data_IF_614376938748
#
_entry.id   IF_614376938748
#
_cell.length_a   1.000
_cell.length_b   1.000
_cell.length_c   1.000
_cell.angle_alpha   90.00
_cell.angle_beta   90.00
_cell.angle_gamma   90.00
#
_symmetry.space_group_name_H-M   'P 1'
#
loop_
_entity.id
_entity.type
_entity.pdbx_description
1 polymer ?
#
# COMPACT_ATOMS: atom_id res chain seq x y z
N UNK A 1 -2.53 26.09 4.37
CA UNK A 1 -1.21 25.52 3.69
C UNK A 1 -0.27 26.48 2.40
N UNK A 2 -1.38 27.56 2.33
CA UNK A 2 -0.61 28.26 1.16
C UNK A 2 0.87 28.69 2.26
N UNK A 3 0.67 29.20 3.81
CA UNK A 3 1.86 29.38 4.07
C UNK A 3 3.07 28.79 4.64
N UNK A 4 2.78 27.25 4.68
CA UNK A 4 3.72 26.51 3.87
C UNK A 4 4.56 26.18 2.95
N UNK A 5 3.77 26.76 1.42
CA UNK A 5 4.73 26.45 0.63
C UNK A 5 5.71 27.39 0.42
N UNK A 6 5.41 28.69 0.58
CA UNK A 6 6.30 29.71 0.65
C UNK A 6 7.40 30.06 1.63
N UNK A 7 7.23 28.85 3.00
CA UNK A 7 7.96 28.96 4.06
C UNK A 7 9.07 27.62 3.63
N UNK A 8 8.89 26.39 2.78
CA UNK A 8 9.77 25.70 2.52
C UNK A 8 10.57 26.40 1.57
N UNK A 9 10.05 26.84 0.50
CA UNK A 9 10.71 27.41 -0.52
C UNK A 9 11.48 28.76 0.01
N UNK A 10 11.04 29.35 0.81
CA UNK A 10 12.26 30.23 1.44
C UNK A 10 13.67 29.25 2.24
N UNK A 11 13.11 28.73 2.88
CA UNK A 11 13.86 27.46 3.44
C UNK A 11 14.88 26.98 2.58
N UNK A 12 14.29 26.53 1.35
CA UNK A 12 15.62 25.61 0.11
C UNK A 12 15.88 27.03 -0.63
N UNK A 13 15.48 28.02 -0.24
CA UNK A 13 16.10 29.38 -0.51
C UNK A 13 16.64 29.69 -2.23
N UNK A 14 15.88 28.60 -3.31
CA UNK A 14 15.52 28.58 -4.73
C UNK A 14 14.27 28.88 -5.01
N UNK A 15 14.26 29.80 -6.30
CA UNK A 15 12.93 29.98 -6.84
C UNK A 15 11.97 28.70 -7.34
N UNK A 16 13.20 27.97 -7.68
CA UNK A 16 13.05 26.77 -8.44
C UNK A 16 12.71 25.69 -8.25
N UNK A 17 12.89 24.92 -7.08
CA UNK A 17 12.28 23.68 -6.16
C UNK A 17 11.41 22.77 -6.82
N UNK A 18 12.54 21.42 -6.53
CA UNK A 18 10.64 20.09 -6.77
C UNK A 18 10.11 20.20 -5.52
N UNK A 19 9.16 20.72 -5.54
CA UNK A 19 7.91 20.53 -4.46
C UNK A 19 6.95 19.08 -4.40
N UNK A 20 7.50 18.38 -3.25
CA UNK A 20 6.47 16.95 -3.47
C UNK A 20 5.65 16.90 -1.87
N UNK A 21 4.14 16.96 -3.09
CA UNK A 21 3.16 17.29 -2.23
C UNK A 21 2.58 15.59 -2.20
N UNK A 22 2.65 15.34 -0.72
CA UNK A 22 2.49 13.53 -0.81
C UNK A 22 0.85 13.47 -0.05
N UNK A 23 0.31 12.06 -0.57
CA UNK A 23 -0.86 11.83 -0.05
C UNK A 23 -2.39 12.27 -0.27
N UNK A 24 -2.39 13.33 -1.36
CA UNK A 24 -3.13 14.32 -1.83
C UNK A 24 -5.03 13.81 -1.68
N UNK A 25 -4.88 12.73 -1.90
CA UNK A 25 -6.33 11.98 -1.73
C UNK A 25 -7.20 12.20 -0.41
N UNK A 26 -5.73 12.30 0.62
CA UNK A 26 -6.11 12.27 1.97
C UNK A 26 -6.63 14.16 2.65
N UNK A 27 -6.58 14.59 1.36
CA UNK A 27 -6.97 16.23 1.67
C UNK A 27 -8.50 16.25 1.92
N UNK A 28 -9.02 15.72 3.08
CA UNK A 28 -10.78 15.96 3.62
C UNK A 28 -10.93 17.64 3.76
N UNK A 29 -12.20 17.94 3.81
CA UNK A 29 -12.96 19.35 3.80
C UNK A 29 -12.99 18.71 5.36
N UNK A 30 -11.36 19.73 5.89
CA UNK A 30 -11.72 20.26 7.17
C UNK A 30 -13.00 21.26 7.49
N UNK A 31 -13.39 21.72 8.69
CA UNK A 31 -14.45 22.16 9.21
C UNK A 31 -13.34 24.00 8.62
N UNK A 32 -12.33 24.08 8.78
CA UNK A 32 -11.50 25.33 8.80
C UNK A 32 -10.95 25.79 7.30
N UNK A 33 -11.43 25.17 6.18
CA UNK A 33 -11.33 25.64 5.10
C UNK A 33 -10.90 24.46 3.86
N UNK A 34 -11.28 24.98 2.92
CA UNK A 34 -11.45 24.11 1.57
C UNK A 34 -9.45 23.90 1.34
N UNK A 35 -8.60 22.54 1.79
CA UNK A 35 -7.46 22.82 1.17
C UNK A 35 -7.03 22.64 -0.19
N UNK A 36 -8.44 21.86 -0.71
CA UNK A 36 -8.41 21.59 -2.41
C UNK A 36 -8.20 22.79 -2.77
N UNK A 37 -9.10 24.01 -2.52
CA UNK A 37 -9.10 25.02 -3.12
C UNK A 37 -7.72 25.49 -3.20
N UNK A 38 -7.20 25.41 -2.23
CA UNK A 38 -5.81 26.29 -1.62
C UNK A 38 -4.41 25.70 -2.89
N UNK A 39 -5.04 24.14 -3.18
CA UNK A 39 -3.95 23.43 -4.04
C UNK A 39 -4.18 23.98 -5.27
N UNK A 40 -5.45 24.13 -5.67
CA UNK A 40 -5.93 24.76 -7.05
C UNK A 40 -4.64 25.78 -7.70
N UNK A 41 -4.95 26.94 -6.51
CA UNK A 41 -4.22 27.99 -6.42
C UNK A 41 -2.94 28.17 -6.97
N UNK A 42 -2.16 27.09 -6.47
CA UNK A 42 -0.70 26.62 -6.30
C UNK A 42 -0.70 25.97 -7.68
N UNK A 43 -1.39 24.61 -8.18
CA UNK A 43 -0.92 23.62 -9.09
C UNK A 43 -1.17 24.19 -10.61
N UNK A 44 -2.10 25.29 -10.23
CA UNK A 44 -2.50 25.64 -11.79
C UNK A 44 -2.06 26.80 -12.56
N UNK A 45 -0.90 26.24 -14.00
CA UNK A 45 -0.63 27.32 -14.33
C UNK A 45 -0.80 28.68 -14.44
N UNK A 46 -2.18 28.75 -14.57
CA UNK A 46 -2.49 30.09 -15.45
C UNK A 46 -2.44 31.02 -13.74
N UNK A 47 -3.07 30.34 -12.94
CA UNK A 47 -2.87 31.32 -11.43
C UNK A 47 -1.60 31.22 -10.88
N UNK A 48 -0.89 30.56 -10.76
CA UNK A 48 -0.14 30.04 -9.73
C UNK A 48 1.26 31.64 -9.86
N UNK A 49 1.27 32.28 -10.88
CA UNK A 49 2.19 33.19 -11.16
C UNK A 49 2.06 34.42 -10.29
N UNK A 50 0.86 34.50 -9.85
CA UNK A 50 0.10 35.07 -8.76
C UNK A 50 0.01 34.98 -7.58
N UNK A 51 -0.19 33.65 -7.25
CA UNK A 51 -0.18 33.20 -5.35
C UNK A 51 -0.24 34.05 -4.83
N UNK A 52 -1.21 34.19 -4.33
CA UNK A 52 -1.05 35.18 -3.02
C UNK A 52 -0.64 34.79 -1.86
N UNK A 53 -0.07 34.56 -0.71
CA UNK A 53 -0.02 33.72 0.65
C UNK A 53 -1.10 34.60 1.39
N UNK A 54 -2.20 34.28 1.63
CA UNK A 54 -3.34 34.50 2.94
C UNK A 54 -2.54 35.06 4.30
N UNK A 55 -1.32 34.64 4.85
CA UNK A 55 -0.96 35.27 5.70
C UNK A 55 -0.14 36.31 6.03
N UNK A 56 0.67 36.00 4.58
CA UNK A 56 1.43 37.09 4.28
C UNK A 56 0.84 38.15 3.51
N UNK A 57 0.01 37.93 2.52
CA UNK A 57 -0.30 38.71 1.80
C UNK A 57 0.34 39.56 0.85
N UNK A 58 1.43 39.03 0.44
CA UNK A 58 2.19 39.23 -0.44
C UNK A 58 1.93 38.05 -1.82
N UNK A 59 2.19 39.01 -3.31
CA UNK A 59 2.55 38.03 -4.41
C UNK A 59 3.95 37.13 -4.78
N UNK A 60 3.47 36.04 -4.98
CA UNK A 60 4.95 35.03 -4.96
C UNK A 60 4.36 34.32 -6.34
N UNK A 61 5.46 34.26 -7.93
CA UNK A 61 5.48 33.61 -8.32
C UNK A 61 5.77 32.18 -8.45
N UNK A 62 4.94 31.05 -8.47
CA UNK A 62 5.48 29.68 -8.57
C UNK A 62 5.20 29.12 -9.98
N UNK A 63 5.55 29.76 -10.75
CA UNK A 63 5.40 29.16 -12.54
C UNK A 63 6.71 28.57 -12.75
N UNK A 64 8.08 28.83 -11.79
CA UNK A 64 9.06 27.73 -12.20
C UNK A 64 9.53 26.87 -11.21
N UNK A 65 8.47 26.61 -10.11
CA UNK A 65 8.54 25.68 -9.38
C UNK A 65 7.95 24.41 -10.02
N UNK A 66 8.51 23.17 -9.75
CA UNK A 66 8.27 22.09 -10.38
C UNK A 66 7.76 20.92 -9.13
N UNK A 67 6.21 20.78 -9.50
CA UNK A 67 5.17 20.21 -8.15
C UNK A 67 5.13 18.93 -9.08
N UNK A 68 5.22 17.86 -7.75
CA UNK A 68 5.10 16.43 -8.01
C UNK A 68 4.00 15.79 -6.68
N UNK A 69 3.31 14.87 -6.92
CA UNK A 69 1.80 14.66 -6.27
C UNK A 69 2.16 13.41 -6.28
N UNK A 70 1.85 12.33 -4.93
CA UNK A 70 1.26 11.40 -4.77
C UNK A 70 -0.01 11.03 -4.39
N UNK A 71 -0.70 10.31 -4.93
CA UNK A 71 -1.78 9.53 -4.21
C UNK A 71 -2.43 8.15 -4.63
N UNK A 72 -2.84 7.22 -3.22
CA UNK A 72 -2.96 6.40 -3.10
C UNK A 72 -4.31 5.65 -4.04
N UNK A 73 -5.18 6.78 -3.62
CA UNK A 73 -6.73 6.42 -4.72
C UNK A 73 -7.21 7.43 -5.25
N UNK A 74 -7.38 7.34 -7.11
CA UNK A 74 -7.59 8.37 -7.62
C UNK A 74 -8.72 9.03 -7.56
N UNK A 75 -9.83 8.41 -7.07
CA UNK A 75 -11.05 8.46 -7.19
C UNK A 75 -11.74 9.54 -5.52
N UNK A 76 -10.47 9.97 -4.92
CA UNK A 76 -10.64 10.67 -4.14
C UNK A 76 -10.25 11.99 -3.74
N UNK A 77 -9.41 12.17 -5.67
CA UNK A 77 -8.84 13.79 -5.80
C UNK A 77 -10.13 14.21 -6.76
N UNK A 78 -10.60 15.56 -6.15
CA UNK A 78 -10.89 16.47 -6.35
C UNK A 78 -11.33 16.70 -8.41
N UNK A 79 -12.51 16.74 -8.84
CA UNK A 79 -12.07 16.51 -10.02
C UNK A 79 -11.50 18.04 -11.08
N UNK A 80 -11.76 18.97 -10.07
CA UNK A 80 -11.02 20.19 -10.39
C UNK A 80 -9.59 20.28 -10.29
N UNK A 81 -8.87 19.52 -9.31
CA UNK A 81 -7.19 19.20 -9.43
C UNK A 81 -7.09 17.72 -10.28
N UNK A 82 -7.81 16.69 -10.45
CA UNK A 82 -7.50 15.49 -11.47
C UNK A 82 -7.17 16.43 -12.88
N UNK A 83 -8.13 17.48 -13.84
CA UNK A 83 -7.93 17.98 -14.70
C UNK A 83 -6.52 18.68 -14.83
N UNK A 84 -6.23 19.10 -13.89
CA UNK A 84 -4.65 19.97 -14.24
C UNK A 84 -3.33 19.36 -13.61
N UNK A 85 -3.53 18.01 -13.46
CA UNK A 85 -2.27 16.78 -12.88
C UNK A 85 -2.37 16.05 -14.28
N UNK A 86 -0.77 15.96 -14.88
CA UNK A 86 -0.61 14.97 -15.39
C UNK A 86 -0.63 13.23 -14.83
N UNK A 87 -0.99 12.33 -14.87
CA UNK A 87 -1.19 11.11 -13.73
C UNK A 87 -0.17 9.67 -14.72
N UNK A 88 -0.06 9.23 -13.78
CA UNK A 88 1.49 8.45 -14.12
C UNK A 88 0.86 7.14 -12.71
N UNK A 89 0.03 6.44 -13.41
CA UNK A 89 -0.21 4.81 -12.60
C UNK A 89 0.93 4.60 -12.24
N UNK A 90 1.15 3.85 -11.18
CA UNK A 90 2.17 2.73 -10.70
C UNK A 90 1.44 1.93 -10.32
N UNK A 91 1.28 0.42 -11.22
CA UNK A 91 0.76 -0.97 -10.64
C UNK A 91 1.99 -1.52 -9.57
N UNK A 92 1.08 -2.09 -8.57
CA UNK A 92 1.67 -2.89 -7.77
C UNK A 92 2.48 -4.04 -8.40
N UNK A 93 3.64 -4.17 -7.35
CA UNK A 93 4.43 -5.43 -7.50
C UNK A 93 3.72 -6.87 -7.95
N UNK A 94 4.43 -7.53 -8.77
CA UNK A 94 4.09 -9.06 -9.41
C UNK A 94 4.54 -9.83 -7.61
N UNK A 95 4.39 -10.95 -7.74
CA UNK A 95 4.96 -11.88 -6.58
C UNK A 95 6.98 -12.52 -7.24
N UNK A 96 6.81 -12.54 -8.75
CA UNK A 96 8.19 -12.30 -8.88
C UNK A 96 8.95 -11.21 -8.66
N UNK A 97 8.18 -9.83 -8.88
CA UNK A 97 8.76 -8.46 -8.48
C UNK A 97 9.12 -8.65 -7.10
N UNK A 98 8.32 -8.52 -6.00
CA UNK A 98 8.08 -8.61 -4.72
C UNK A 98 9.78 -9.94 -4.23
N UNK A 99 9.82 -10.81 -5.11
CA UNK A 99 10.83 -11.79 -4.51
C UNK A 99 12.64 -11.12 -5.07
N UNK A 100 12.52 -10.74 -6.35
CA UNK A 100 13.59 -9.65 -6.66
C UNK A 100 14.14 -8.95 -6.08
N UNK A 101 13.10 -8.20 -5.21
CA UNK A 101 13.16 -6.65 -4.69
C UNK A 101 13.81 -6.96 -3.28
N UNK A 102 13.03 -8.74 -2.89
CA UNK A 102 13.15 -8.99 -1.38
C UNK A 102 14.90 -9.32 -1.28
N UNK A 103 15.34 -9.95 -2.34
CA UNK A 103 16.60 -10.17 -2.72
C UNK A 103 17.61 -9.80 -2.65
N UNK A 104 17.43 -8.78 -4.01
CA UNK A 104 18.25 -7.77 -3.99
C UNK A 104 18.57 -6.63 -3.05
N UNK A 105 17.58 -6.33 -2.39
CA UNK A 105 17.55 -5.03 -1.47
C UNK A 105 17.16 -5.65 -0.26
N UNK A 106 15.58 -5.64 0.36
CA UNK A 106 15.59 -5.26 1.38
C UNK A 106 16.09 -6.34 2.56
N UNK A 107 16.31 -7.81 1.89
CA UNK A 107 17.22 -8.47 2.88
C UNK A 107 18.91 -7.55 3.55
N UNK A 108 19.58 -7.44 2.38
CA UNK A 108 20.63 -7.01 2.45
C UNK A 108 20.68 -5.50 3.20
N UNK A 109 19.63 -4.50 3.27
CA UNK A 109 18.90 -3.43 3.48
C UNK A 109 18.66 -3.76 5.40
N UNK A 110 17.84 -4.68 5.85
CA UNK A 110 17.31 -5.12 6.93
C UNK A 110 18.65 -5.94 7.93
N UNK A 111 19.72 -6.62 7.16
CA UNK A 111 20.86 -6.96 7.38
C UNK A 111 21.85 -5.58 8.11
N UNK A 112 22.00 -4.89 7.47
CA UNK A 112 23.17 -3.43 7.31
C UNK A 112 22.18 -2.52 8.69
N UNK A 113 20.87 -2.47 8.77
CA UNK A 113 20.15 -2.03 9.44
C UNK A 113 20.09 -2.52 11.30
N UNK A 114 20.80 -4.43 11.22
CA UNK A 114 20.60 -4.55 12.31
C UNK A 114 21.57 -5.16 12.69
N UNK A 115 22.84 -4.68 12.06
CA UNK A 115 24.20 -4.95 11.52
C UNK A 115 24.74 -6.63 12.04
N UNK A 116 24.25 -7.29 11.40
CA UNK A 116 24.31 -8.40 10.69
C UNK A 116 25.31 -8.26 9.58
N UNK A 117 25.99 -9.75 9.63
CA UNK A 117 26.49 -10.46 8.22
C UNK A 117 25.97 -11.31 7.37
N UNK A 118 26.32 -11.28 6.17
CA UNK A 118 25.97 -12.53 5.04
C UNK A 118 26.10 -13.84 5.86
N UNK A 119 27.80 -14.04 6.55
CA UNK A 119 27.85 -14.86 7.13
C UNK A 119 27.26 -15.50 8.03
N UNK A 120 25.84 -14.51 9.12
CA UNK A 120 25.54 -14.64 10.31
C UNK A 120 24.10 -15.00 10.10
N UNK A 121 23.14 -14.61 8.95
CA UNK A 121 22.01 -14.66 8.83
C UNK A 121 22.01 -15.36 7.15
N UNK A 122 20.97 -16.40 7.31
CA UNK A 122 20.35 -16.51 5.56
C UNK A 122 19.05 -16.94 6.20
N UNK A 123 18.18 -16.36 4.94
CA UNK A 123 16.70 -16.55 4.42
C UNK A 123 16.68 -17.42 3.13
N UNK A 124 16.14 -18.75 3.20
CA UNK A 124 15.54 -19.59 2.25
C UNK A 124 14.72 -18.24 1.06
N UNK A 125 14.75 -19.08 -0.24
CA UNK A 125 14.49 -18.08 -1.25
C UNK A 125 12.73 -19.01 -0.99
N UNK A 126 12.05 -19.91 -0.20
CA UNK A 126 11.00 -20.18 -0.02
C UNK A 126 10.31 -20.00 1.32
N UNK A 127 11.22 -19.09 2.29
CA UNK A 127 10.62 -18.84 3.20
C UNK A 127 10.48 -17.43 2.27
N UNK A 128 10.74 -16.78 1.97
CA UNK A 128 10.65 -15.28 1.12
C UNK A 128 9.11 -15.53 0.71
N UNK A 129 8.83 -16.45 -0.23
CA UNK A 129 7.90 -16.76 -1.27
C UNK A 129 6.82 -17.04 0.19
N UNK A 130 6.82 -17.80 0.82
CA UNK A 130 6.06 -17.94 1.51
C UNK A 130 5.66 -16.40 3.18
N UNK A 131 6.40 -15.65 3.13
CA UNK A 131 6.41 -14.75 3.47
C UNK A 131 5.47 -13.96 2.84
N UNK A 132 5.60 -13.45 1.26
CA UNK A 132 5.11 -12.75 -0.10
C UNK A 132 3.51 -13.52 0.02
N UNK A 133 2.95 -14.60 0.21
CA UNK A 133 1.95 -15.71 0.47
C UNK A 133 0.92 -14.96 1.44
N UNK A 134 1.80 -15.67 2.30
CA UNK A 134 1.00 -16.21 3.49
C UNK A 134 1.15 -14.95 5.02
N UNK A 135 1.53 -13.83 4.51
CA UNK A 135 1.71 -12.86 5.93
C UNK A 135 1.64 -11.65 5.27
N UNK A 136 1.43 -11.35 3.79
CA UNK A 136 1.70 -9.91 3.55
C UNK A 136 0.10 -10.33 2.47
N UNK A 137 -0.56 -8.92 2.06
CA UNK A 137 -1.62 -8.21 1.51
C UNK A 137 -1.11 -7.10 1.18
N UNK A 138 -0.25 -6.23 -0.18
CA UNK A 138 -0.23 -5.82 0.13
C UNK A 138 0.53 -4.93 -1.44
N UNK A 139 0.06 -4.26 -2.07
CA UNK A 139 0.53 -3.81 -3.50
C UNK A 139 1.80 -3.73 -3.45
N UNK A 140 2.81 -3.08 -2.79
CA UNK A 140 3.87 -2.51 -2.57
C UNK A 140 5.06 -4.04 -1.90
N UNK A 141 6.09 -3.38 -0.65
CA UNK A 141 6.90 -4.06 -0.44
C UNK A 141 7.04 -3.76 0.76
N UNK A 142 6.31 -2.66 1.46
CA UNK A 142 6.28 -1.91 2.68
C UNK A 142 6.67 -3.35 4.16
N UNK A 143 5.32 -4.07 4.07
CA UNK A 143 5.17 -4.83 4.85
C UNK A 143 6.20 -6.55 4.98
N UNK A 144 6.38 -6.27 3.75
CA UNK A 144 7.28 -7.77 3.56
C UNK A 144 8.97 -6.91 4.02
N UNK A 145 9.34 -5.68 4.16
CA UNK A 145 10.56 -5.16 4.50
C UNK A 145 10.33 -5.34 5.78
N UNK A 146 9.19 -4.88 6.89
CA UNK A 146 8.79 -4.85 8.12
C UNK A 146 9.36 -6.19 8.69
N UNK A 147 8.67 -7.43 8.41
CA UNK A 147 8.62 -9.09 8.55
C UNK A 147 10.16 -9.38 8.42
N UNK A 148 10.97 -8.61 7.38
CA UNK A 148 12.70 -9.05 7.03
C UNK A 148 12.91 -8.89 8.05
N UNK A 149 12.93 -7.10 8.76
CA UNK A 149 13.18 -6.95 9.45
C UNK A 149 13.05 -7.65 11.11
N UNK A 150 11.79 -8.02 10.64
CA UNK A 150 11.65 -8.83 12.19
C UNK A 150 12.57 -10.12 12.52
N UNK A 151 12.71 -10.86 11.51
CA UNK A 151 13.76 -12.00 11.24
C UNK A 151 15.03 -11.27 11.26
N UNK A 152 15.49 -10.09 11.22
CA UNK A 152 16.87 -9.72 11.62
C UNK A 152 17.02 -9.68 12.78
N UNK A 153 15.86 -9.12 13.35
CA UNK A 153 16.15 -8.59 15.12
C UNK A 153 16.16 -9.94 15.64
N UNK A 154 15.52 -10.49 15.10
CA UNK A 154 15.06 -12.01 16.05
C UNK A 154 16.60 -12.65 16.11
N UNK A 155 17.08 -12.93 14.75
CA UNK A 155 18.37 -13.74 14.36
C UNK A 155 19.40 -12.97 15.31
N UNK A 156 19.94 -11.71 15.47
CA UNK A 156 20.79 -10.41 16.33
C UNK A 156 20.32 -11.42 17.73
N UNK A 157 19.27 -11.46 18.34
CA UNK A 157 18.89 -12.12 19.48
C UNK A 157 19.61 -13.40 20.06
N UNK A 158 19.59 -14.13 18.72
CA UNK A 158 20.04 -15.92 19.01
C UNK A 158 21.46 -15.69 19.14
N UNK A 159 22.10 -14.73 18.03
CA UNK A 159 23.56 -14.49 18.03
C UNK A 159 23.98 -14.34 19.11
N UNK A 160 23.49 -13.09 20.12
CA UNK A 160 23.70 -12.48 21.14
C UNK A 160 23.70 -13.67 22.10
N UNK A 161 22.68 -14.66 22.30
CA UNK A 161 22.55 -15.55 23.00
C UNK A 161 23.58 -16.87 22.15
N UNK A 162 24.69 -17.04 21.99
CA UNK A 162 25.90 -17.79 21.62
C UNK A 162 25.83 -18.02 20.22
N UNK A 163 24.66 -18.24 19.36
CA UNK A 163 24.72 -18.76 18.31
C UNK A 163 26.25 -17.70 17.42
N UNK A 164 26.53 -18.83 16.27
CA UNK A 164 27.21 -18.08 15.26
C UNK A 164 26.84 -17.88 13.89
N UNK A 165 26.05 -18.64 13.92
CA UNK A 165 24.92 -18.28 12.86
C UNK A 165 23.50 -19.06 12.58
N UNK A 166 22.62 -17.78 12.14
CA UNK A 166 21.18 -18.12 12.06
C UNK A 166 20.83 -18.67 10.70
N UNK A 167 20.20 -19.95 10.28
CA UNK A 167 19.31 -19.94 9.00
C UNK A 167 17.87 -20.41 9.34
N UNK A 168 17.19 -19.72 8.45
CA UNK A 168 15.90 -19.35 7.97
C UNK A 168 15.40 -20.09 7.40
N UNK A 169 14.42 -21.42 7.68
CA UNK A 169 13.97 -22.46 6.46
C UNK A 169 12.78 -22.50 6.76
N UNK A 170 12.38 -23.35 5.62
CA UNK A 170 10.40 -23.94 6.32
C UNK A 170 10.29 -24.22 7.60
N UNK A 171 11.35 -25.56 8.19
CA UNK A 171 11.16 -25.92 8.94
C UNK A 171 11.30 -24.84 10.58
N UNK A 172 11.25 -23.89 10.27
CA UNK A 172 11.55 -22.83 11.50
C UNK A 172 11.17 -21.35 11.31
N UNK A 173 10.86 -20.30 10.19
CA UNK A 173 10.40 -19.77 9.96
C UNK A 173 9.47 -19.08 10.47
N UNK A 174 8.57 -19.86 10.76
CA UNK A 174 7.17 -19.49 12.09
C UNK A 174 7.42 -19.02 13.53
N UNK A 175 8.64 -19.70 14.08
CA UNK A 175 9.50 -19.10 14.83
C UNK A 175 9.89 -17.77 14.76
N UNK A 176 10.01 -16.98 13.85
CA UNK A 176 10.72 -15.85 13.59
C UNK A 176 9.18 -14.99 13.28
N UNK A 177 8.20 -15.48 13.07
CA UNK A 177 6.73 -14.45 11.94
C UNK A 177 5.52 -14.84 13.04
N UNK A 178 5.48 -16.03 13.69
CA UNK A 178 4.61 -16.09 14.46
C UNK A 178 3.15 -17.08 13.55
N UNK A 179 2.16 -17.23 13.33
CA UNK A 179 1.53 -18.10 13.03
C UNK A 179 1.25 -17.07 11.44
N UNK A 180 0.59 -18.20 10.17
CA UNK A 180 0.19 -17.38 8.70
C UNK A 180 -1.11 -16.47 9.55
N UNK A 181 -1.05 -15.24 8.29
CA UNK A 181 -2.15 -14.36 8.47
C UNK A 181 -3.04 -14.76 7.74
N UNK A 182 -2.73 -15.56 6.12
CA UNK A 182 -3.70 -15.55 5.34
C UNK A 182 -2.85 -16.89 5.11
N UNK A 183 -4.32 -18.20 5.08
CA UNK A 183 -3.99 -19.21 4.34
C UNK A 183 -4.58 -18.90 2.83
N UNK A 184 -3.39 -19.87 2.24
CA UNK A 184 -4.54 -19.86 0.69
C UNK A 184 -5.62 -20.79 1.13
N UNK A 185 -6.75 -21.06 0.75
CA UNK A 185 -8.10 -21.52 0.56
C UNK A 185 -7.82 -22.11 -0.66
N UNK A 186 -7.57 -24.01 -0.41
CA UNK A 186 -7.03 -24.74 -1.10
C UNK A 186 -8.97 -24.62 -2.40
N UNK A 187 -8.49 -24.63 -3.18
CA UNK A 187 -9.96 -24.93 -3.69
C UNK A 187 -10.12 -26.53 -3.61
N UNK A 188 -11.15 -27.07 -3.01
CA UNK A 188 -11.47 -28.16 -2.89
C UNK A 188 -11.56 -28.62 -4.48
N UNK A 189 -10.84 -29.84 -4.31
CA UNK A 189 -10.83 -30.88 -5.52
C UNK A 189 -12.16 -31.14 -5.94
N UNK A 190 -13.11 -31.36 -5.00
CA UNK A 190 -14.40 -32.59 -5.15
C UNK A 190 -15.44 -30.99 -5.14
N UNK A 191 -16.09 -31.81 -5.85
CA UNK A 191 -17.28 -31.46 -6.42
C UNK A 191 -18.40 -30.82 -5.49
N UNK A 192 -18.62 -30.01 -4.91
CA UNK A 192 -19.83 -29.53 -3.55
C UNK A 192 -21.03 -28.89 -4.71
N UNK A 193 -22.37 -29.89 -4.20
CA UNK A 193 -23.24 -29.03 -4.50
C UNK A 193 -23.76 -28.09 -3.73
N UNK A 194 -24.12 -26.55 -4.27
CA UNK A 194 -24.24 -25.53 -3.33
C UNK A 194 -23.04 -24.53 -3.27
N UNK A 195 -21.74 -24.93 -4.08
CA UNK A 195 -20.48 -24.26 -3.86
C UNK A 195 -19.54 -24.17 -5.04
N UNK A 196 -19.71 -22.89 -5.45
CA UNK A 196 -19.04 -22.03 -6.56
C UNK A 196 -17.60 -21.24 -6.28
N UNK A 197 -16.53 -21.41 -7.02
CA UNK A 197 -15.12 -20.36 -6.83
C UNK A 197 -15.96 -19.10 -8.25
N UNK A 198 -16.10 -17.96 -7.52
CA UNK A 198 -15.66 -17.20 -7.93
C UNK A 198 -14.50 -16.29 -8.05
N UNK A 199 -14.30 -15.21 -8.99
CA UNK A 199 -12.60 -14.95 -9.22
C UNK A 199 -12.91 -13.55 -8.61
N UNK A 200 -12.24 -12.64 -8.31
CA UNK A 200 -12.36 -11.09 -7.82
C UNK A 200 -10.95 -10.66 -7.74
N UNK A 201 -10.95 -9.65 -8.26
CA UNK A 201 -9.94 -8.47 -8.48
C UNK A 201 -9.70 -7.26 -7.57
N UNK A 202 -8.44 -7.38 -6.91
CA UNK A 202 -8.06 -6.60 -5.57
C UNK A 202 -6.93 -5.90 -6.15
N UNK A 203 -6.87 -4.44 -5.49
CA UNK A 203 -5.80 -3.76 -5.67
C UNK A 203 -4.39 -4.53 -5.05
N UNK A 204 -4.37 -5.86 -4.47
CA UNK A 204 -3.15 -6.72 -3.92
C UNK A 204 -3.19 -7.87 -5.43
N UNK A 205 -4.25 -7.80 -6.54
CA UNK A 205 -4.35 -9.01 -7.15
C UNK A 205 -5.18 -9.83 -7.25
N UNK A 206 -5.36 -10.75 -8.46
CA UNK A 206 -6.69 -12.00 -8.33
C UNK A 206 -6.29 -12.56 -6.85
N UNK A 207 -7.71 -12.66 -6.25
CA UNK A 207 -8.26 -13.74 -5.33
C UNK A 207 -9.13 -14.71 -5.86
N UNK A 208 -9.51 -15.78 -5.17
CA UNK A 208 -10.56 -16.45 -5.03
C UNK A 208 -11.46 -16.24 -4.17
N UNK A 209 -13.31 -16.60 -4.63
CA UNK A 209 -14.09 -16.65 -3.32
C UNK A 209 -14.84 -17.65 -3.81
N UNK A 210 -15.08 -18.31 -2.46
CA UNK A 210 -16.05 -19.04 -2.56
C UNK A 210 -17.41 -18.91 -2.10
N UNK A 211 -18.28 -18.89 -2.65
CA UNK A 211 -19.75 -18.73 -2.73
C UNK A 211 -20.25 -20.11 -1.93
N UNK A 212 -20.96 -20.25 -1.12
CA UNK A 212 -21.95 -21.61 -0.55
C UNK A 212 -22.70 -21.01 -0.28
N UNK A 213 -24.00 -21.97 -1.40
CA UNK A 213 -25.96 -21.61 -1.17
C UNK A 213 -26.43 -23.03 -0.57
N UNK A 214 -27.34 -22.87 0.75
CA UNK A 214 -27.45 -23.57 1.41
C UNK A 214 -28.90 -23.38 1.06
N UNK A 215 -29.84 -24.64 1.07
CA UNK A 215 -31.67 -24.60 1.17
C UNK A 215 -31.66 -25.01 2.42
N UNK A 216 -32.52 -24.93 3.00
CA UNK A 216 -33.18 -25.52 4.40
C UNK A 216 -34.74 -25.31 4.37
N UNK A 217 -35.07 -25.44 4.50
CA UNK A 217 -36.74 -25.68 4.99
C UNK A 217 -37.26 -24.70 5.71
N UNK A 218 -38.18 -23.73 4.23
CA UNK A 218 -38.57 -22.62 5.58
C UNK A 218 -39.78 -21.94 4.59
N UNK A 219 -39.76 -20.23 5.22
CA UNK A 219 -40.91 -19.70 4.16
C UNK A 219 -40.52 -18.42 3.27
N UNK A 220 -39.29 -18.99 2.58
CA UNK A 220 -39.19 -18.44 1.31
C UNK A 220 -38.00 -17.00 1.46
N UNK A 221 -37.55 -17.17 2.68
CA UNK A 221 -36.68 -16.04 2.86
C UNK A 221 -35.35 -16.30 2.47
N UNK A 222 -34.78 -15.27 1.26
CA UNK A 222 -32.94 -15.43 1.00
C UNK A 222 -32.55 -14.86 1.87
N UNK A 223 -31.33 -14.91 2.47
CA UNK A 223 -30.51 -14.24 3.19
C UNK A 223 -29.09 -14.32 2.79
N UNK A 224 -28.22 -13.44 2.65
CA UNK A 224 -26.82 -13.51 2.38
C UNK A 224 -26.00 -13.12 3.74
N UNK A 225 -24.50 -13.59 3.78
CA UNK A 225 -24.14 -13.34 5.11
C UNK A 225 -22.71 -13.20 4.50
N UNK A 226 -21.42 -12.41 4.66
CA UNK A 226 -20.30 -12.41 4.07
C UNK A 226 -19.80 -10.61 4.07
N UNK A 227 -18.60 -10.27 3.38
CA UNK A 227 -18.49 -9.60 2.85
C UNK A 227 -18.93 -9.03 1.15
N UNK A 228 -20.15 -8.96 1.46
CA UNK A 228 -20.99 -8.09 0.13
C UNK A 228 -20.58 -6.63 0.04
N UNK A 229 -20.68 -5.92 -1.28
CA UNK A 229 -20.68 -4.82 -1.71
C UNK A 229 -22.08 -4.64 -2.16
N UNK A 230 -22.12 -3.20 -2.61
CA UNK A 230 -23.77 -2.81 -2.85
C UNK A 230 -23.77 -3.67 -4.19
N UNK A 231 -22.98 -3.56 -5.36
CA UNK A 231 -23.06 -4.13 -6.85
C UNK A 231 -23.37 -5.93 -6.57
N UNK A 232 -23.01 -6.48 -5.17
CA UNK A 232 -23.33 -7.97 -5.25
C UNK A 232 -24.52 -7.80 -4.63
N UNK A 233 -25.31 -7.46 -4.11
CA UNK A 233 -26.27 -7.32 -3.73
C UNK A 233 -27.10 -6.97 -4.66
N UNK A 234 -26.96 -6.13 -5.70
CA UNK A 234 -28.11 -6.10 -6.97
C UNK A 234 -27.95 -7.22 -7.79
N UNK A 235 -27.19 -7.99 -7.99
CA UNK A 235 -27.07 -8.99 -9.13
C UNK A 235 -27.28 -10.30 -8.40
N UNK A 236 -27.20 -10.14 -7.19
CA UNK A 236 -28.07 -11.91 -6.39
C UNK A 236 -29.51 -11.39 -6.37
N UNK A 237 -30.02 -10.09 -6.36
CA UNK A 237 -31.76 -9.84 -6.58
C UNK A 237 -32.08 -9.85 -7.99
N UNK A 238 -31.59 -9.80 -8.97
CA UNK A 238 -31.99 -9.62 -10.30
C UNK A 238 -31.92 -10.92 -10.92
N UNK A 239 -32.16 -11.80 -10.13
CA UNK A 239 -31.73 -13.02 -10.67
C UNK A 239 -33.09 -14.15 -9.60
#
# INVERSE_FOLDING_TARGET
MAGRVLANINRVGVKNPVFLLDEIDKLGSDFRGDPSSALLEVLDPEQNDKFIDRYLDIPFDLSDVFFLTTANDINQIPDALYDRLEIIELSGYTMGEKMNIAKKYLISKQMKNTGLSDEELAISDKVVEKIIKNYTREAGVRELERLIGKICRRAVKEILEGKKSVRVTMNNYSKYLGREKFIDDHISKEEKIGVVNGLAWTSVGGTMLTVEANVMEGKGHVEFTGSLGDVSYTHLRAH
#
